data_IF_476668742816
#
_entry.id   IF_476668742816
#
_cell.length_a   1.000
_cell.length_b   1.000
_cell.length_c   1.000
_cell.angle_alpha   90.00
_cell.angle_beta   90.00
_cell.angle_gamma   90.00
#
_symmetry.space_group_name_H-M   'P 1'
#
loop_
_entity.id
_entity.type
_entity.pdbx_description
1 polymer ?
#
# COMPACT_ATOMS: atom_id res chain seq x y z
N UNK A 1 -9.78 3.71 3.10
CA UNK A 1 -10.62 2.36 3.73
C UNK A 1 -11.81 3.14 3.82
N UNK A 2 -12.20 4.33 4.46
CA UNK A 2 -13.11 4.96 4.75
C UNK A 2 -14.34 5.39 3.63
N UNK A 3 -13.85 6.22 2.94
CA UNK A 3 -13.97 6.57 1.55
C UNK A 3 -14.97 5.75 0.60
N UNK A 4 -14.32 4.44 0.85
CA UNK A 4 -14.94 3.37 -0.01
C UNK A 4 -16.38 2.63 0.63
N UNK A 5 -16.06 2.51 1.95
CA UNK A 5 -17.06 1.80 3.24
C UNK A 5 -18.59 2.09 3.41
N UNK A 6 -18.24 3.71 3.30
CA UNK A 6 -19.37 4.44 4.51
C UNK A 6 -19.47 5.57 3.44
N UNK A 7 -19.25 6.62 2.56
CA UNK A 7 -19.72 8.00 1.93
C UNK A 7 -19.36 7.24 0.42
N UNK A 8 -19.90 8.07 -0.40
CA UNK A 8 -19.47 8.37 -1.38
C UNK A 8 -18.85 9.17 -1.79
N UNK A 9 -17.45 9.51 -1.07
CA UNK A 9 -16.59 10.56 -1.11
C UNK A 9 -15.28 9.71 -1.94
N UNK A 10 -15.14 10.54 -2.88
CA UNK A 10 -13.53 10.20 -3.45
C UNK A 10 -12.16 10.57 -3.03
N UNK A 11 -11.66 9.54 -2.66
CA UNK A 11 -10.10 9.57 -1.63
C UNK A 11 -9.31 10.86 -2.31
N UNK A 12 -9.67 11.40 -3.68
CA UNK A 12 -8.61 12.34 -4.28
C UNK A 12 -9.57 13.39 -3.56
N UNK A 13 -10.29 13.51 -3.93
CA UNK A 13 -11.21 14.95 -3.22
C UNK A 13 -10.98 15.28 -1.78
N UNK A 14 -10.83 13.95 -1.22
CA UNK A 14 -10.54 13.95 0.67
C UNK A 14 -8.92 14.36 0.53
N UNK A 15 -8.12 14.08 -0.51
CA UNK A 15 -6.57 14.72 -0.04
C UNK A 15 -6.11 16.19 -0.60
N UNK A 16 -7.51 16.64 -1.24
CA UNK A 16 -7.43 17.83 -2.11
C UNK A 16 -7.65 18.24 -0.99
N UNK A 17 -8.50 18.28 0.17
CA UNK A 17 -8.69 19.25 1.10
C UNK A 17 -7.67 18.80 2.23
N UNK A 18 -7.46 17.65 2.35
CA UNK A 18 -6.47 18.07 3.35
C UNK A 18 -5.11 18.77 3.08
N UNK A 19 -4.68 18.44 1.50
CA UNK A 19 -3.40 19.38 1.31
C UNK A 19 -4.05 20.45 1.16
N UNK A 20 -4.82 21.56 1.47
CA UNK A 20 -5.17 22.57 1.63
C UNK A 20 -4.32 23.06 2.94
N UNK A 21 -4.32 22.31 3.62
CA UNK A 21 -3.46 22.80 5.01
C UNK A 21 -2.41 22.56 4.84
N UNK A 22 -1.68 24.02 5.04
CA UNK A 22 -0.23 24.31 4.93
C UNK A 22 0.73 23.49 5.84
N UNK A 23 0.30 22.87 6.76
CA UNK A 23 1.19 22.22 7.81
C UNK A 23 1.23 20.75 7.35
N UNK A 24 0.41 20.18 6.32
CA UNK A 24 0.63 19.40 6.08
C UNK A 24 1.14 18.94 4.47
N UNK A 25 0.42 19.92 3.27
CA UNK A 25 1.04 20.26 2.40
C UNK A 25 -0.06 18.96 1.35
N UNK A 26 0.65 19.92 0.21
CA UNK A 26 -0.16 17.87 -1.02
C UNK A 26 0.54 17.49 -1.55
N UNK A 27 2.05 17.20 -0.50
CA UNK A 27 2.75 15.96 -1.37
C UNK A 27 2.62 14.43 -0.69
N UNK A 28 2.55 13.77 -1.20
CA UNK A 28 2.63 12.23 -0.64
C UNK A 28 0.90 11.65 -0.55
N UNK A 29 0.20 12.78 -0.76
CA UNK A 29 -1.20 12.44 -0.81
C UNK A 29 -2.02 11.40 -1.34
N UNK A 30 -1.85 11.28 -2.38
CA UNK A 30 -2.32 10.55 -3.31
C UNK A 30 -2.16 8.70 -3.36
N UNK A 31 -3.32 8.56 -3.29
CA UNK A 31 -3.82 6.78 -2.38
C UNK A 31 -3.53 5.81 -3.42
N UNK A 32 -2.80 4.94 -3.03
CA UNK A 32 -2.33 3.95 -4.07
C UNK A 32 -2.58 2.53 -3.64
N UNK A 33 -2.42 1.56 -4.81
CA UNK A 33 -2.65 0.08 -3.88
C UNK A 33 -1.65 -0.20 -2.74
N UNK A 34 -0.64 0.43 -2.70
CA UNK A 34 0.78 0.04 -1.71
C UNK A 34 1.27 1.24 -2.33
N UNK A 35 2.33 1.55 -1.09
CA UNK A 35 3.70 1.31 -1.30
C UNK A 35 4.49 0.61 -1.23
N UNK A 36 5.85 0.71 -2.02
CA UNK A 36 7.03 -0.39 -2.58
C UNK A 36 7.94 0.37 -2.82
N UNK A 37 9.22 -0.39 -3.46
CA UNK A 37 10.35 -0.06 -3.40
C UNK A 37 11.01 -0.76 -2.53
N UNK A 38 12.50 -0.73 -2.06
CA UNK A 38 13.56 -1.45 -1.11
C UNK A 38 13.62 -0.56 -0.22
N UNK A 39 13.77 0.91 -0.45
CA UNK A 39 14.06 1.84 1.08
C UNK A 39 12.73 2.13 1.69
N UNK A 40 11.84 2.45 1.67
CA UNK A 40 10.81 2.81 2.58
C UNK A 40 9.99 1.17 3.32
N UNK A 41 9.61 0.40 3.05
CA UNK A 41 9.58 -0.45 4.19
C UNK A 41 10.96 -1.13 4.98
N UNK A 42 11.83 -0.90 4.33
CA UNK A 42 13.10 -1.41 4.89
C UNK A 42 13.58 -0.54 5.99
N UNK A 43 13.09 0.72 5.54
CA UNK A 43 13.72 1.80 6.67
C UNK A 43 12.89 1.66 8.40
N UNK A 44 11.64 1.70 7.66
CA UNK A 44 10.42 1.72 8.65
C UNK A 44 10.80 0.35 9.81
N UNK A 45 11.01 -0.96 8.66
CA UNK A 45 11.16 -2.33 9.70
C UNK A 45 12.93 -2.27 10.75
N UNK A 46 14.04 -1.28 10.13
CA UNK A 46 14.93 -1.05 10.47
C UNK A 46 14.74 -0.14 12.22
N UNK A 47 13.99 0.62 12.04
CA UNK A 47 13.51 1.62 12.72
C UNK A 47 12.31 1.01 13.90
N UNK A 48 11.43 -0.18 13.53
CA UNK A 48 10.92 -0.87 14.57
C UNK A 48 11.84 -1.23 14.99
N UNK A 49 12.69 -2.43 14.65
CA UNK A 49 13.77 -3.26 15.24
C UNK A 49 14.43 -1.88 16.24
N UNK A 50 15.33 -1.17 15.71
CA UNK A 50 15.97 -0.22 16.08
C UNK A 50 15.14 0.14 18.00
N UNK A 51 14.03 0.44 17.83
CA UNK A 51 12.79 1.21 18.97
C UNK A 51 12.78 -0.59 19.82
N UNK A 52 12.44 -1.36 19.34
CA UNK A 52 12.99 -2.34 20.70
C UNK A 52 13.62 -3.45 20.75
N UNK A 53 15.16 -2.41 20.40
CA UNK A 53 16.48 -2.49 21.32
C UNK A 53 16.67 -1.92 21.82
N UNK A 54 16.13 -0.85 21.90
CA UNK A 54 16.40 -0.17 23.54
C UNK A 54 14.67 0.35 24.50
N UNK A 55 14.30 -0.90 23.96
CA UNK A 55 12.72 -1.13 25.05
C UNK A 55 11.78 -0.68 24.87
N UNK A 56 11.45 0.08 23.74
CA UNK A 56 10.55 1.13 23.39
C UNK A 56 9.14 0.22 22.52
N UNK A 57 8.56 -0.62 23.11
CA UNK A 57 7.70 -1.72 22.19
C UNK A 57 6.52 -1.03 21.75
N UNK A 58 5.81 0.00 22.53
CA UNK A 58 4.60 0.88 21.66
C UNK A 58 5.28 1.77 20.76
N UNK A 59 6.50 2.02 20.57
CA UNK A 59 6.66 2.97 19.56
C UNK A 59 7.33 1.94 18.20
N UNK A 60 7.80 0.76 18.51
CA UNK A 60 7.96 0.06 17.36
C UNK A 60 6.63 -0.81 16.63
N UNK A 61 5.48 -1.23 17.87
CA UNK A 61 4.00 -1.11 17.08
C UNK A 61 3.23 -0.19 16.03
N UNK A 62 4.02 0.82 16.97
CA UNK A 62 3.15 2.15 16.06
C UNK A 62 3.83 2.23 14.76
N UNK A 63 5.31 1.56 14.33
CA UNK A 63 5.92 1.95 13.12
C UNK A 63 6.08 0.58 12.21
N UNK A 64 5.40 0.00 13.05
CA UNK A 64 5.14 -1.33 12.05
C UNK A 64 3.32 -1.69 12.11
N UNK A 65 2.82 -0.91 12.77
CA UNK A 65 1.62 -0.97 11.75
C UNK A 65 1.06 0.17 10.45
N UNK A 66 2.37 1.58 9.82
CA UNK A 66 1.99 1.78 8.56
C UNK A 66 2.20 0.40 7.94
N UNK A 67 3.29 -0.38 8.15
CA UNK A 67 4.03 -1.74 7.02
C UNK A 67 2.38 -2.73 7.06
N UNK A 68 1.89 -3.03 8.11
CA UNK A 68 0.60 -4.05 8.63
C UNK A 68 -0.40 -3.57 7.59
N UNK A 69 -1.01 -1.82 7.45
CA UNK A 69 -1.83 -0.87 6.91
C UNK A 69 -1.16 -1.20 4.92
N UNK A 70 0.25 -0.87 5.29
CA UNK A 70 0.21 -1.07 3.24
C UNK A 70 0.03 -3.20 3.19
N UNK A 71 0.73 -3.75 3.54
CA UNK A 71 0.39 -5.06 3.22
C UNK A 71 -1.43 -5.36 2.90
N UNK A 72 -2.16 -4.95 4.12
CA UNK A 72 -3.58 -5.25 4.35
C UNK A 72 -4.32 -4.38 2.90
N UNK A 73 -3.96 -3.25 2.51
CA UNK A 73 -4.21 -2.56 1.28
C UNK A 73 -3.88 -3.25 -0.08
N UNK A 74 -3.08 -4.25 -0.06
CA UNK A 74 -2.71 -5.06 -0.89
C UNK A 74 -3.51 -6.17 -1.06
N UNK A 75 -3.85 -6.48 -0.32
CA UNK A 75 -4.76 -8.04 0.19
C UNK A 75 -6.11 -8.17 0.00
N UNK A 76 -6.07 -7.15 -0.14
CA UNK A 76 -7.72 -6.25 -0.08
C UNK A 76 -7.74 -6.13 -1.73
N UNK A 77 -6.77 -5.23 -2.38
CA UNK A 77 -6.86 -4.95 -3.62
C UNK A 77 -7.08 -6.62 -4.35
N UNK A 78 -6.13 -7.52 -4.01
CA UNK A 78 -5.98 -8.89 -4.90
C UNK A 78 -7.43 -9.69 -4.23
N UNK A 79 -7.94 -9.92 -3.28
CA UNK A 79 -9.54 -10.20 -2.38
C UNK A 79 -10.63 -9.58 -3.74
N UNK A 80 -10.86 -8.10 -4.26
CA UNK A 80 -11.24 -7.28 -4.59
C UNK A 80 -11.30 -8.25 -5.93
N UNK A 81 -10.18 -8.21 -6.90
CA UNK A 81 -9.98 -8.75 -8.12
C UNK A 81 -10.45 -10.25 -8.28
N UNK A 82 -10.57 -11.19 -7.33
CA UNK A 82 -10.98 -12.12 -7.00
C UNK A 82 -12.71 -11.90 -6.62
N UNK A 83 -13.04 -11.45 -5.96
CA UNK A 83 -14.29 -11.68 -5.68
C UNK A 83 -15.09 -11.18 -7.00
N UNK A 84 -14.40 -9.76 -7.71
CA UNK A 84 -15.02 -9.56 -9.39
C UNK A 84 -14.92 -10.40 -10.24
N UNK A 85 -13.85 -11.57 -9.91
CA UNK A 85 -14.44 -12.65 -11.14
C UNK A 85 -15.07 -13.81 -10.50
N UNK A 86 -15.53 -13.55 -9.87
CA UNK A 86 -16.74 -14.71 -9.13
C UNK A 86 -16.59 -15.88 -8.52
N UNK A 87 -14.68 -15.31 -7.46
CA UNK A 87 -14.03 -16.33 -6.80
C UNK A 87 -12.95 -17.40 -7.36
N UNK A 88 -13.12 -17.08 -8.96
CA UNK A 88 -11.96 -18.00 -9.79
C UNK A 88 -11.72 -17.36 -10.76
N UNK A 89 -10.58 -17.94 -10.64
CA UNK A 89 -8.91 -17.16 -11.77
C UNK A 89 -9.03 -18.72 -12.51
N UNK A 90 -9.48 -19.67 -12.39
CA UNK A 90 -8.85 -21.00 -12.88
C UNK A 90 -9.30 -20.50 -14.93
N UNK A 91 -8.64 -19.96 -15.98
CA UNK A 91 -8.61 -20.21 -17.09
C UNK A 91 -9.28 -18.94 -17.69
N UNK A 92 -8.24 -17.78 -16.73
CA UNK A 92 -8.78 -16.78 -16.82
C UNK A 92 -7.80 -16.07 -17.54
N UNK A 93 -7.60 -15.10 -18.59
CA UNK A 93 -6.51 -14.50 -19.31
C UNK A 93 -6.85 -13.06 -18.15
N UNK A 94 -5.11 -12.77 -17.39
CA UNK A 94 -5.47 -11.46 -16.49
C UNK A 94 -4.30 -10.68 -17.47
N UNK A 95 -4.84 -9.50 -17.78
CA UNK A 95 -3.42 -8.94 -18.33
C UNK A 95 -3.20 -7.83 -16.95
N UNK A 96 -1.69 -7.58 -16.93
CA UNK A 96 -1.04 -6.76 -16.44
C UNK A 96 -0.50 -5.89 -16.46
N UNK A 97 -1.43 -4.24 -16.83
CA UNK A 97 -0.62 -2.93 -17.02
C UNK A 97 0.33 -2.42 -15.42
N UNK A 98 1.50 -2.43 -16.22
CA UNK A 98 2.47 -2.12 -14.88
C UNK A 98 2.69 -2.80 -14.10
N UNK A 99 4.02 -3.06 -14.51
CA UNK A 99 5.44 -3.91 -13.66
C UNK A 99 6.12 -2.72 -12.70
N UNK A 100 6.44 -1.71 -12.46
CA UNK A 100 7.20 -1.08 -12.16
C UNK A 100 6.54 -0.19 -10.74
N UNK A 101 7.30 -0.45 -9.94
CA UNK A 101 6.89 0.10 -8.42
C UNK A 101 6.30 2.07 -8.82
N UNK A 102 7.20 2.37 -9.63
CA UNK A 102 7.00 3.63 -9.83
C UNK A 102 7.17 4.27 -11.24
N UNK A 103 6.39 4.91 -11.83
CA UNK A 103 6.71 5.65 -13.20
C UNK A 103 8.23 5.94 -13.39
N UNK A 104 8.23 5.50 -14.33
CA UNK A 104 9.81 5.78 -15.24
C UNK A 104 11.02 4.84 -14.80
N UNK A 105 10.87 4.29 -13.73
CA UNK A 105 12.06 2.92 -13.33
C UNK A 105 12.28 1.33 -13.80
N UNK A 106 13.08 0.86 -14.21
CA UNK A 106 12.89 -0.87 -14.23
C UNK A 106 13.23 -1.28 -12.82
N UNK A 107 12.92 -0.76 -11.65
CA UNK A 107 13.70 -1.42 -10.50
C UNK A 107 12.66 -2.10 -10.06
N UNK A 108 12.89 -3.47 -9.71
CA UNK A 108 11.86 -3.96 -9.24
C UNK A 108 11.89 -4.97 -7.50
N UNK A 109 12.65 -4.04 -7.14
CA UNK A 109 12.71 -4.16 -5.32
C UNK A 109 11.49 -3.89 -4.70
N UNK A 110 11.01 -4.89 -3.98
CA UNK A 110 9.74 -4.35 -3.32
C UNK A 110 8.21 -4.37 -3.64
N UNK A 111 8.12 -5.57 -4.49
CA UNK A 111 7.21 -6.19 -5.44
C UNK A 111 6.44 -6.62 -4.37
N UNK A 112 5.18 -6.92 -4.69
CA UNK A 112 4.24 -8.28 -3.91
C UNK A 112 4.44 -9.58 -4.98
N UNK A 113 4.63 -10.39 -4.49
CA UNK A 113 5.02 -11.50 -5.45
C UNK A 113 4.26 -11.72 -6.71
N UNK A 114 4.88 -12.50 -7.95
CA UNK A 114 3.94 -12.93 -9.38
C UNK A 114 3.38 -13.94 -7.87
N UNK A 115 1.88 -14.12 -8.42
CA UNK A 115 1.08 -15.41 -8.30
C UNK A 115 1.41 -15.85 -9.24
N UNK A 116 2.19 -16.97 -9.36
CA UNK A 116 2.79 -17.88 -10.55
C UNK A 116 1.53 -18.88 -10.53
N UNK A 117 0.39 -18.22 -11.19
CA UNK A 117 -0.43 -19.14 -11.65
C UNK A 117 -0.42 -19.87 -12.84
N UNK A 118 0.45 -20.54 -13.54
CA UNK A 118 0.36 -21.36 -13.87
C UNK A 118 -0.82 -22.09 -14.27
#
# INVERSE_FOLDING_TARGET
MACKLTVGSEVQEVARCIGTDSRIGPKFLNASVGFGGSCFQKDILNLSYVCETYGLPKVADYWQSVVDMNDYQKDRFVKRMITSMFNTIRNKDIALFGFAFKKDTGALTGRPAPCNAC
#
